data_IF_223223207849
#
_entry.id   IF_223223207849
#
_cell.length_a   1.000
_cell.length_b   1.000
_cell.length_c   1.000
_cell.angle_alpha   90.00
_cell.angle_beta   90.00
_cell.angle_gamma   90.00
#
_symmetry.space_group_name_H-M   'P 1'
#
loop_
_entity.id
_entity.type
_entity.pdbx_description
1 polymer ?
#
# COMPACT_ATOMS: atom_id res chain seq x y z
N UNK A 1 38.68 35.26 -58.04
CA UNK A 1 37.64 36.11 -58.59
C UNK A 1 36.74 35.84 -57.57
N UNK A 2 36.52 37.23 -56.85
CA UNK A 2 36.69 38.61 -56.90
C UNK A 2 35.16 38.65 -57.53
N UNK A 3 34.64 39.80 -57.01
CA UNK A 3 34.50 40.53 -56.01
C UNK A 3 33.36 40.97 -55.52
N UNK A 4 33.19 41.62 -54.24
CA UNK A 4 32.79 42.83 -53.44
C UNK A 4 31.26 43.09 -53.85
N UNK A 5 30.65 43.65 -52.59
CA UNK A 5 30.62 44.47 -52.37
C UNK A 5 30.39 46.14 -52.73
N UNK A 6 29.00 46.74 -51.80
CA UNK A 6 29.21 47.96 -51.75
C UNK A 6 28.33 48.41 -50.08
N UNK A 7 28.95 48.90 -49.32
CA UNK A 7 28.54 49.88 -48.44
C UNK A 7 27.69 50.99 -48.52
N UNK A 8 27.65 52.13 -47.80
CA UNK A 8 28.99 52.59 -46.88
C UNK A 8 28.29 53.39 -45.68
N UNK A 9 29.03 53.71 -44.39
CA UNK A 9 29.05 54.62 -43.43
C UNK A 9 28.79 53.79 -42.24
N UNK A 10 28.97 53.97 -41.14
CA UNK A 10 29.57 54.97 -40.39
C UNK A 10 28.78 55.77 -39.57
N UNK A 11 29.25 56.70 -38.22
CA UNK A 11 30.28 56.37 -37.87
C UNK A 11 30.16 56.69 -36.06
N UNK A 12 31.44 56.60 -35.73
CA UNK A 12 31.41 56.01 -33.96
C UNK A 12 31.67 56.95 -33.20
N UNK A 13 30.84 57.06 -31.79
CA UNK A 13 31.74 57.57 -30.87
C UNK A 13 31.38 56.73 -28.94
N UNK A 14 32.71 55.80 -28.65
CA UNK A 14 32.67 56.19 -27.16
C UNK A 14 31.44 55.76 -26.14
N UNK A 15 31.70 54.65 -25.94
CA UNK A 15 32.16 54.38 -24.00
C UNK A 15 32.42 53.04 -23.97
N UNK A 16 32.79 52.33 -22.71
CA UNK A 16 33.25 51.16 -22.10
C UNK A 16 32.01 50.25 -21.39
N UNK A 17 32.24 48.99 -21.93
CA UNK A 17 30.87 48.10 -21.05
C UNK A 17 30.82 48.25 -20.04
N UNK A 18 29.76 48.70 -19.30
CA UNK A 18 29.37 49.02 -17.69
C UNK A 18 28.95 47.30 -17.55
N UNK A 19 30.43 47.47 -16.60
CA UNK A 19 30.37 46.28 -15.11
C UNK A 19 29.01 46.76 -14.56
N UNK A 20 27.97 45.18 -14.61
CA UNK A 20 26.68 45.67 -13.60
C UNK A 20 27.48 44.85 -12.34
N UNK A 21 27.60 45.14 -11.69
CA UNK A 21 27.92 44.43 -9.98
C UNK A 21 27.78 42.77 -10.27
N UNK A 22 28.50 41.65 -10.22
CA UNK A 22 28.00 40.81 -9.24
C UNK A 22 27.73 41.05 -7.83
N UNK A 23 26.89 41.24 -7.29
CA UNK A 23 26.83 41.40 -5.78
C UNK A 23 26.99 39.81 -5.25
N UNK A 24 27.90 39.82 -4.90
CA UNK A 24 28.68 38.99 -4.19
C UNK A 24 27.76 38.23 -2.60
N UNK A 25 27.39 37.12 -3.45
CA UNK A 25 26.81 35.88 -2.26
C UNK A 25 27.51 34.90 -1.82
N UNK A 26 28.44 35.00 -1.55
CA UNK A 26 28.43 34.12 -0.07
C UNK A 26 28.73 32.77 -0.64
N UNK A 27 29.25 32.04 -1.60
CA UNK A 27 29.99 30.53 -1.35
C UNK A 27 30.72 30.32 -0.35
N UNK A 28 31.06 30.92 0.83
CA UNK A 28 30.81 31.04 2.31
C UNK A 28 29.92 30.41 2.92
N UNK A 29 28.54 30.64 2.50
CA UNK A 29 27.34 30.32 3.30
C UNK A 29 26.95 29.08 2.68
N UNK A 30 27.46 28.43 1.11
CA UNK A 30 27.12 27.29 0.89
C UNK A 30 28.16 26.33 1.34
N UNK A 31 29.43 26.58 2.15
CA UNK A 31 30.45 26.09 2.41
C UNK A 31 29.94 25.54 3.64
N UNK A 32 29.65 26.71 4.78
CA UNK A 32 29.51 26.53 6.43
C UNK A 32 28.54 25.89 6.60
N UNK A 33 26.97 26.18 5.30
CA UNK A 33 26.12 25.17 5.87
C UNK A 33 26.65 23.84 5.77
N UNK A 34 26.84 23.30 4.73
CA UNK A 34 27.73 21.78 4.33
C UNK A 34 28.47 21.57 5.25
N UNK A 35 29.41 22.14 6.36
CA UNK A 35 30.24 21.65 7.95
C UNK A 35 29.15 22.14 8.66
N UNK A 36 28.38 22.63 8.81
CA UNK A 36 27.89 22.45 10.06
C UNK A 36 26.59 21.15 9.70
N UNK A 37 26.23 20.89 8.61
CA UNK A 37 24.96 20.01 8.50
C UNK A 37 26.32 18.27 8.24
N UNK A 38 27.43 18.72 8.69
CA UNK A 38 28.33 17.24 8.78
C UNK A 38 28.55 17.50 10.52
N UNK A 39 29.04 18.62 10.84
CA UNK A 39 29.24 18.52 12.26
C UNK A 39 27.63 18.18 13.46
N UNK A 40 26.74 18.18 12.81
CA UNK A 40 25.22 17.81 13.21
C UNK A 40 24.58 16.27 13.16
N UNK A 41 25.67 16.19 11.79
CA UNK A 41 26.00 14.45 11.70
C UNK A 41 26.53 13.70 12.33
N UNK A 42 27.85 14.16 12.03
CA UNK A 42 28.36 13.60 13.71
C UNK A 42 28.12 13.61 15.14
N UNK A 43 27.09 14.49 15.21
CA UNK A 43 26.88 14.67 16.97
C UNK A 43 25.51 13.83 16.89
N UNK A 44 24.57 13.77 16.03
CA UNK A 44 23.81 12.71 15.65
C UNK A 44 24.32 11.12 15.52
N UNK A 45 25.46 10.89 15.08
CA UNK A 45 26.16 9.47 14.81
C UNK A 45 26.83 9.51 16.40
N UNK A 46 27.30 9.99 16.80
CA UNK A 46 27.84 9.52 18.03
C UNK A 46 27.06 9.58 19.40
N UNK A 47 25.81 10.47 19.19
CA UNK A 47 24.83 10.13 19.93
C UNK A 47 23.58 8.58 19.74
N UNK A 48 23.78 8.44 18.37
CA UNK A 48 22.67 7.28 18.35
C UNK A 48 23.80 6.32 18.57
N UNK A 49 25.17 6.48 18.22
CA UNK A 49 26.21 5.16 18.69
C UNK A 49 26.29 4.79 19.65
N UNK A 50 26.22 5.50 20.70
CA UNK A 50 25.96 5.78 22.20
C UNK A 50 24.91 4.83 22.88
N UNK A 51 23.76 5.82 22.27
CA UNK A 51 22.34 5.14 23.17
C UNK A 51 22.53 3.43 22.13
N UNK A 52 22.68 3.21 21.07
CA UNK A 52 22.48 2.19 20.81
C UNK A 52 23.72 0.72 21.63
N UNK A 53 24.25 1.14 21.99
CA UNK A 53 25.15 0.07 22.82
C UNK A 53 25.08 0.47 24.25
N UNK A 54 23.83 1.60 24.99
CA UNK A 54 23.66 1.88 26.08
C UNK A 54 22.48 0.72 26.45
N UNK A 55 22.09 0.26 27.84
CA UNK A 55 20.96 -0.32 28.34
C UNK A 55 19.69 -0.28 27.92
N UNK A 56 18.59 -1.07 28.56
CA UNK A 56 17.96 -1.07 27.96
C UNK A 56 16.94 0.46 29.06
N UNK A 57 17.80 0.54 30.05
CA UNK A 57 16.61 1.30 30.61
C UNK A 57 17.60 2.99 30.36
N UNK A 58 18.56 2.72 30.12
CA UNK A 58 19.08 4.21 29.52
C UNK A 58 18.75 4.84 28.14
N UNK A 59 18.27 3.78 26.80
CA UNK A 59 17.65 3.59 25.94
C UNK A 59 16.24 4.26 26.35
N UNK A 60 15.69 3.67 27.36
CA UNK A 60 14.33 4.17 27.58
C UNK A 60 14.14 5.89 28.34
N UNK A 61 14.99 6.33 28.78
CA UNK A 61 15.33 7.55 29.56
C UNK A 61 15.54 8.51 28.50
N UNK A 62 16.59 8.38 27.36
CA UNK A 62 17.23 9.04 26.36
C UNK A 62 15.59 9.57 25.34
N UNK A 63 14.64 7.60 24.71
CA UNK A 63 13.91 8.46 24.64
C UNK A 63 12.58 8.90 24.67
N UNK A 64 12.57 9.17 25.97
CA UNK A 64 11.12 10.41 26.93
C UNK A 64 11.78 11.40 26.50
N UNK A 65 13.82 11.39 26.70
CA UNK A 65 14.27 13.49 26.42
C UNK A 65 14.18 12.85 25.36
N UNK A 66 14.46 12.73 24.14
CA UNK A 66 14.90 12.78 23.07
C UNK A 66 14.84 13.88 22.17
N UNK A 67 13.07 14.22 22.56
CA UNK A 67 12.51 15.64 21.56
C UNK A 67 13.07 16.53 22.39
N UNK A 68 13.32 17.17 23.31
CA UNK A 68 14.43 18.08 24.09
C UNK A 68 15.52 18.11 23.52
N UNK A 69 16.42 16.48 23.87
CA UNK A 69 17.84 16.69 23.52
C UNK A 69 17.97 17.42 21.88
N UNK A 70 17.08 17.15 20.79
CA UNK A 70 17.08 17.34 19.98
C UNK A 70 17.18 18.83 19.96
N UNK A 71 15.98 19.62 20.37
CA UNK A 71 16.05 21.05 20.42
C UNK A 71 16.98 21.85 21.31
N UNK A 72 17.87 21.42 22.14
CA UNK A 72 18.45 21.67 23.37
C UNK A 72 19.58 21.51 22.60
N UNK A 73 20.33 20.67 20.98
CA UNK A 73 21.68 20.81 20.40
C UNK A 73 21.17 21.38 19.25
N UNK A 74 19.75 22.14 19.18
CA UNK A 74 19.86 23.03 17.84
C UNK A 74 19.67 22.16 16.66
N UNK A 75 19.51 20.96 16.83
CA UNK A 75 19.60 20.12 15.46
C UNK A 75 18.45 20.23 14.90
N UNK A 76 18.15 20.54 13.46
CA UNK A 76 16.83 20.40 12.92
C UNK A 76 16.59 18.87 13.00
N UNK A 77 15.26 18.05 13.10
CA UNK A 77 14.59 16.78 13.29
C UNK A 77 14.99 16.27 12.00
N UNK A 78 14.64 16.72 10.75
CA UNK A 78 14.68 15.92 9.66
C UNK A 78 16.45 15.61 9.97
N UNK A 79 17.28 16.09 10.12
CA UNK A 79 18.79 15.90 10.17
C UNK A 79 19.05 14.50 10.96
N UNK A 80 18.12 14.10 11.95
CA UNK A 80 17.93 12.93 12.52
C UNK A 80 16.97 11.95 11.79
N UNK A 81 16.12 12.52 11.01
CA UNK A 81 15.78 11.16 10.00
C UNK A 81 16.74 10.53 9.03
N UNK A 82 17.34 12.05 8.42
CA UNK A 82 17.72 11.37 7.10
C UNK A 82 19.48 10.82 7.53
N UNK A 83 19.87 11.15 8.69
CA UNK A 83 20.89 10.38 9.75
C UNK A 83 20.29 8.69 9.86
N UNK A 84 18.88 8.66 10.83
CA UNK A 84 18.93 7.29 10.71
C UNK A 84 18.12 6.49 9.62
N UNK A 85 17.51 6.89 8.61
CA UNK A 85 17.50 6.04 7.25
C UNK A 85 18.44 5.87 6.60
N UNK A 86 19.58 6.69 6.10
CA UNK A 86 20.77 6.29 5.82
C UNK A 86 21.70 5.39 6.69
N UNK A 87 21.65 5.43 8.02
CA UNK A 87 21.89 4.07 8.86
C UNK A 87 21.56 2.50 8.70
N UNK A 88 19.65 2.89 8.86
CA UNK A 88 19.08 1.60 8.50
C UNK A 88 19.05 1.38 6.93
N UNK A 89 19.65 1.93 5.84
CA UNK A 89 19.79 1.89 4.45
C UNK A 89 21.03 0.51 4.67
N UNK A 90 22.18 1.35 5.00
CA UNK A 90 23.78 0.81 4.72
C UNK A 90 23.82 -0.23 5.81
N UNK A 91 23.41 -0.44 6.93
CA UNK A 91 23.68 -1.46 7.98
C UNK A 91 22.84 -3.05 8.08
N UNK A 92 21.44 -2.50 6.83
CA UNK A 92 20.83 -3.64 6.80
C UNK A 92 20.74 -4.98 6.78
N UNK A 93 22.09 -5.34 6.18
CA UNK A 93 22.68 -6.50 6.41
C UNK A 93 23.51 -7.03 8.16
N UNK A 94 23.57 -5.85 8.63
CA UNK A 94 24.47 -6.17 10.13
C UNK A 94 23.67 -5.82 11.14
N UNK A 95 22.44 -5.27 11.15
CA UNK A 95 21.25 -4.97 11.66
C UNK A 95 20.66 -6.09 13.20
N UNK A 96 20.49 -6.25 13.95
CA UNK A 96 19.88 -7.09 14.91
C UNK A 96 18.17 -6.52 14.99
N UNK A 97 17.59 -6.94 14.90
CA UNK A 97 16.09 -7.02 15.01
C UNK A 97 15.84 -5.85 16.10
N UNK A 98 16.08 -5.68 17.35
CA UNK A 98 16.85 -5.23 18.29
C UNK A 98 17.07 -3.67 17.96
N UNK A 99 17.60 -4.00 17.45
CA UNK A 99 18.34 -2.25 17.03
C UNK A 99 17.82 -1.63 15.79
N UNK A 100 17.40 -2.58 15.06
CA UNK A 100 16.03 -1.93 13.89
C UNK A 100 15.06 -1.46 14.64
N UNK A 101 14.02 -1.90 15.33
CA UNK A 101 12.97 -1.93 16.22
C UNK A 101 13.19 -0.13 17.27
N UNK A 102 14.52 -0.39 17.75
CA UNK A 102 14.87 1.27 18.22
C UNK A 102 14.78 2.12 17.52
N UNK A 103 16.08 1.84 16.19
CA UNK A 103 15.79 2.85 14.78
C UNK A 103 14.19 3.47 14.85
N UNK A 104 13.07 2.50 14.17
CA UNK A 104 12.11 2.76 13.77
C UNK A 104 11.14 3.36 14.81
N UNK A 105 11.13 3.18 16.64
CA UNK A 105 11.13 3.52 17.41
C UNK A 105 11.04 5.28 17.40
N UNK A 106 12.92 5.68 17.07
CA UNK A 106 13.51 6.85 16.82
C UNK A 106 12.19 7.54 15.98
N UNK A 107 12.65 7.09 14.92
CA UNK A 107 11.82 7.77 13.36
C UNK A 107 10.53 8.19 13.71
N UNK A 108 9.51 7.09 14.61
CA UNK A 108 8.21 7.55 14.60
C UNK A 108 8.12 8.26 15.65
N UNK A 109 8.75 8.82 16.58
CA UNK A 109 9.25 9.67 17.42
C UNK A 109 9.25 11.08 16.75
N UNK A 110 10.30 11.51 15.76
CA UNK A 110 10.63 12.46 15.16
C UNK A 110 9.75 12.88 14.13
N UNK A 111 9.50 11.90 13.23
CA UNK A 111 8.71 12.17 11.98
C UNK A 111 7.51 13.30 12.03
N UNK A 112 6.41 13.13 13.20
CA UNK A 112 5.70 14.30 13.82
C UNK A 112 6.05 15.75 14.02
N UNK A 113 7.82 16.08 14.32
CA UNK A 113 8.04 17.41 14.47
C UNK A 113 8.73 18.19 13.29
N UNK A 114 8.72 17.35 11.94
CA UNK A 114 9.48 17.45 10.99
C UNK A 114 8.18 18.72 9.95
N UNK A 115 8.73 19.98 9.49
CA UNK A 115 8.10 20.39 8.35
C UNK A 115 7.65 19.22 7.49
N UNK A 116 6.34 19.83 6.88
CA UNK A 116 6.22 19.03 5.55
C UNK A 116 7.05 18.78 4.10
N UNK A 117 7.70 20.39 4.26
CA UNK A 117 8.15 20.49 2.85
C UNK A 117 9.82 19.82 2.58
N UNK A 118 10.48 19.52 3.99
CA UNK A 118 10.96 18.88 4.10
C UNK A 118 11.44 17.41 3.97
N UNK A 119 9.80 16.83 4.57
CA UNK A 119 9.68 15.12 4.76
C UNK A 119 9.39 14.87 3.32
N UNK A 120 8.57 15.51 2.21
CA UNK A 120 8.27 15.20 0.71
C UNK A 120 9.25 14.54 0.17
N UNK A 121 10.71 15.09 -0.08
CA UNK A 121 11.82 14.03 -0.90
C UNK A 121 12.37 12.94 -0.06
N UNK A 122 12.14 12.56 1.24
CA UNK A 122 12.57 11.64 2.01
C UNK A 122 11.42 10.38 1.81
N UNK A 123 9.88 10.57 1.79
CA UNK A 123 9.16 10.22 1.62
C UNK A 123 9.38 8.38 0.72
N UNK A 124 10.06 8.20 -0.58
CA UNK A 124 10.48 7.38 -0.67
C UNK A 124 11.89 6.57 -0.07
N UNK A 125 12.51 7.22 0.37
CA UNK A 125 13.33 6.81 1.22
C UNK A 125 12.52 5.91 2.54
N UNK A 126 11.63 6.76 3.33
CA UNK A 126 10.87 6.20 4.30
C UNK A 126 10.10 5.04 4.39
N UNK A 127 9.62 4.91 3.22
CA UNK A 127 9.09 3.51 2.57
C UNK A 127 9.42 2.61 2.34
N UNK A 128 10.69 3.08 2.02
CA UNK A 128 11.49 1.88 1.48
C UNK A 128 12.21 1.06 2.78
N UNK A 129 12.73 1.78 3.48
CA UNK A 129 13.30 1.45 5.23
C UNK A 129 11.81 0.81 5.83
N UNK A 130 11.14 1.09 6.03
CA UNK A 130 9.45 0.61 6.54
C UNK A 130 8.75 -0.49 6.31
N UNK A 131 9.11 -0.49 4.55
CA UNK A 131 8.37 -1.98 4.16
C UNK A 131 9.10 -2.87 4.08
N UNK A 132 10.01 -3.69 4.73
CA UNK A 132 10.48 -5.09 5.19
C UNK A 132 10.01 -5.65 6.61
N UNK A 133 9.33 -4.19 7.40
CA UNK A 133 9.10 -4.93 8.59
C UNK A 133 7.16 -4.64 8.58
N UNK A 134 6.54 -4.53 7.57
CA UNK A 134 5.24 -4.42 7.41
C UNK A 134 4.71 -6.02 7.04
N UNK A 135 5.86 -7.08 6.98
CA UNK A 135 5.20 -8.20 6.78
C UNK A 135 4.44 -9.15 8.07
N UNK A 136 5.40 -9.06 9.14
CA UNK A 136 4.87 -9.60 9.95
C UNK A 136 3.66 -8.81 10.92
N UNK A 137 2.97 -9.08 10.69
CA UNK A 137 1.78 -8.31 11.57
C UNK A 137 1.29 -8.40 13.26
N UNK A 138 2.02 -9.64 13.27
CA UNK A 138 2.11 -9.77 14.80
C UNK A 138 3.50 -8.44 15.46
N UNK A 139 4.48 -8.86 14.88
CA UNK A 139 5.95 -7.60 15.50
C UNK A 139 5.61 -6.28 15.53
N UNK A 140 6.87 -6.29 16.84
CA UNK A 140 6.92 -4.82 17.50
C UNK A 140 6.87 -3.90 16.59
N UNK A 141 7.90 -4.32 15.59
CA UNK A 141 7.99 -3.65 14.32
C UNK A 141 7.13 -3.29 13.30
N UNK A 142 6.43 -4.55 12.81
CA UNK A 142 5.10 -4.02 11.74
C UNK A 142 4.52 -3.29 12.74
N UNK A 143 4.09 -2.90 13.91
CA UNK A 143 3.52 -1.74 14.85
C UNK A 143 3.83 -0.92 14.21
N UNK A 144 5.34 -0.57 14.50
CA UNK A 144 6.05 0.59 14.62
C UNK A 144 6.28 1.26 13.05
N UNK A 145 6.65 0.14 11.61
CA UNK A 145 6.54 0.59 11.12
C UNK A 145 5.27 1.12 9.94
N UNK A 146 4.29 0.55 10.61
CA UNK A 146 2.86 1.08 10.31
C UNK A 146 2.22 2.35 11.04
N UNK A 147 2.88 2.63 12.03
CA UNK A 147 2.91 3.86 12.60
C UNK A 147 3.90 5.27 12.03
N UNK A 148 4.87 4.83 11.39
CA UNK A 148 5.26 5.43 10.84
C UNK A 148 5.08 6.02 9.29
N UNK A 149 4.28 4.81 8.02
CA UNK A 149 3.29 5.04 7.14
C UNK A 149 2.58 5.76 6.99
N UNK A 150 1.57 5.64 8.50
CA UNK A 150 0.59 6.62 8.90
C UNK A 150 0.12 7.47 9.02
N UNK A 151 1.61 7.89 10.08
CA UNK A 151 1.79 8.89 9.81
C UNK A 151 2.42 10.12 8.61
N UNK A 152 3.58 9.61 8.23
CA UNK A 152 4.35 10.20 7.09
C UNK A 152 2.94 10.35 5.71
N UNK A 153 1.93 9.25 5.40
CA UNK A 153 0.67 10.14 5.02
C UNK A 153 -0.04 11.34 5.31
N UNK A 154 -0.22 11.18 6.56
CA UNK A 154 -1.03 12.47 6.97
C UNK A 154 0.13 13.74 6.33
N UNK A 155 1.56 13.91 7.29
CA UNK A 155 2.20 14.99 6.64
C UNK A 155 2.09 14.92 5.09
N UNK A 156 2.37 14.19 4.56
CA UNK A 156 2.63 14.07 2.78
C UNK A 156 1.35 14.12 2.20
N UNK A 157 0.36 13.54 2.33
CA UNK A 157 -0.56 12.92 1.83
C UNK A 157 -0.30 12.04 0.47
N UNK A 158 -1.55 12.11 -0.63
CA UNK A 158 -1.30 10.51 -1.04
C UNK A 158 -0.36 10.94 -2.60
N UNK A 159 0.27 11.84 -2.70
CA UNK A 159 0.52 12.43 -4.44
C UNK A 159 1.80 11.62 -4.79
N UNK A 160 2.78 11.74 -3.88
CA UNK A 160 4.64 11.48 -3.57
C UNK A 160 4.27 9.35 -3.36
N UNK A 161 3.58 9.27 -2.10
CA UNK A 161 3.39 7.98 -2.08
C UNK A 161 2.61 6.92 -3.10
N UNK A 162 1.87 7.69 -3.80
CA UNK A 162 0.95 6.86 -4.97
C UNK A 162 2.01 7.21 -6.10
N UNK A 163 2.88 8.11 -6.48
CA UNK A 163 3.55 7.55 -7.74
C UNK A 163 4.56 6.62 -7.17
N UNK A 164 5.02 5.94 -6.04
CA UNK A 164 6.33 5.51 -5.75
C UNK A 164 5.19 3.88 -5.79
N UNK A 165 4.75 4.26 -5.64
CA UNK A 165 3.41 2.57 -5.18
C UNK A 165 2.99 2.00 -6.49
N UNK A 166 2.88 3.21 -7.39
CA UNK A 166 2.50 2.32 -9.21
C UNK A 166 3.83 2.30 -9.42
N UNK A 167 5.16 2.81 -9.72
CA UNK A 167 6.10 2.04 -9.61
C UNK A 167 6.09 0.96 -9.46
N UNK A 168 6.16 0.48 -8.05
CA UNK A 168 6.34 -0.56 -7.24
C UNK A 168 5.30 -1.49 -7.71
N UNK A 169 4.17 -1.68 -8.03
CA UNK A 169 3.23 -2.24 -8.48
C UNK A 169 3.13 -2.58 -9.95
N UNK A 170 4.37 -1.92 -10.65
CA UNK A 170 4.92 -2.68 -12.22
C UNK A 170 6.11 -3.44 -12.02
N UNK A 171 6.65 -3.79 -10.54
CA UNK A 171 7.48 -4.67 -10.15
C UNK A 171 7.01 -5.78 -10.76
N UNK A 172 8.85 -6.69 -10.97
CA UNK A 172 8.78 -7.54 -11.76
C UNK A 172 8.86 -8.78 -10.73
N UNK A 173 9.34 -8.44 -9.71
CA UNK A 173 9.38 -9.68 -8.04
C UNK A 173 8.14 -9.30 -7.23
N UNK A 174 7.08 -10.41 -7.11
CA UNK A 174 5.74 -10.54 -6.60
C UNK A 174 5.77 -9.71 -5.14
N UNK A 175 7.17 -10.48 -4.37
CA UNK A 175 7.10 -9.56 -3.49
C UNK A 175 6.91 -8.23 -3.24
N UNK A 176 7.80 -7.29 -4.03
CA UNK A 176 7.50 -6.02 -4.07
C UNK A 176 6.09 -5.25 -4.31
N UNK A 177 5.80 -6.40 -5.04
CA UNK A 177 4.22 -5.66 -5.05
C UNK A 177 3.21 -5.51 -3.98
N UNK A 178 3.22 -7.29 -3.13
CA UNK A 178 2.77 -7.34 -2.44
C UNK A 178 2.72 -6.66 -1.01
N UNK A 179 3.85 -6.12 -0.90
CA UNK A 179 4.65 -4.87 0.25
C UNK A 179 4.35 -3.74 -0.22
N UNK A 180 4.26 -3.25 -1.37
CA UNK A 180 2.99 -1.65 -2.12
C UNK A 180 1.95 -1.90 -1.65
N UNK A 181 1.34 -3.14 -2.00
CA UNK A 181 -0.17 -3.52 -1.69
C UNK A 181 -0.25 -3.87 0.09
N UNK A 182 0.65 -4.01 0.65
CA UNK A 182 0.12 -3.76 2.22
C UNK A 182 0.31 -2.37 2.66
N UNK A 183 1.50 -1.56 1.81
CA UNK A 183 1.67 -0.30 2.51
C UNK A 183 0.76 0.80 2.09
N UNK A 184 0.07 0.53 0.84
CA UNK A 184 -1.40 1.03 0.31
C UNK A 184 -2.60 0.92 1.14
N UNK A 185 -2.45 -0.02 2.03
CA UNK A 185 -3.43 -0.61 2.98
C UNK A 185 -3.55 0.23 4.14
N UNK A 186 -2.23 0.76 4.44
CA UNK A 186 -1.84 1.65 5.36
C UNK A 186 -2.06 2.99 5.12
N UNK A 187 -2.10 3.56 4.35
CA UNK A 187 -2.07 4.99 3.86
C UNK A 187 -3.83 5.41 3.34
N UNK A 188 -4.69 4.32 2.86
CA UNK A 188 -5.78 4.42 2.99
C UNK A 188 -6.45 4.11 4.38
N UNK A 189 -5.99 3.89 5.91
CA UNK A 189 -6.47 3.65 6.94
C UNK A 189 -5.85 5.05 7.58
N UNK A 190 -4.89 5.81 7.09
CA UNK A 190 -4.45 7.17 7.69
C UNK A 190 -5.29 8.56 7.00
N UNK A 191 -5.45 8.56 5.46
CA UNK A 191 -6.30 9.63 4.54
C UNK A 191 -7.92 9.21 4.67
N UNK A 192 -8.09 7.65 4.62
CA UNK A 192 -9.72 7.04 4.01
C UNK A 192 -9.57 7.23 3.15
N UNK A 193 -10.43 6.36 2.66
CA UNK A 193 -10.62 5.33 1.01
C UNK A 193 -11.05 5.80 0.14
N UNK A 194 -12.28 7.23 0.65
CA UNK A 194 -12.81 8.30 -0.68
C UNK A 194 -11.47 8.86 -1.03
N UNK A 195 -10.11 8.73 -0.79
CA UNK A 195 -8.97 9.97 -0.95
C UNK A 195 -8.32 9.17 -1.98
N UNK A 196 -7.50 7.35 -1.62
CA UNK A 196 -6.91 6.73 -2.24
C UNK A 196 -8.21 5.85 -3.11
N UNK A 197 -9.45 6.05 -3.00
CA UNK A 197 -10.28 5.43 -4.55
C UNK A 197 -10.14 5.47 -5.91
N UNK A 198 -10.03 7.29 -6.35
CA UNK A 198 -9.44 7.17 -7.65
C UNK A 198 -8.07 6.69 -8.32
N UNK A 199 -7.14 6.78 -6.99
CA UNK A 199 -5.63 5.85 -7.59
C UNK A 199 -6.17 4.86 -7.88
N UNK A 200 -6.69 4.10 -7.25
CA UNK A 200 -7.29 2.62 -7.47
C UNK A 200 -8.07 2.11 -9.05
N UNK A 201 -9.16 3.48 -8.90
CA UNK A 201 -10.22 3.26 -10.07
C UNK A 201 -9.28 3.25 -11.34
N UNK A 202 -8.19 4.54 -11.36
CA UNK A 202 -7.39 4.34 -12.74
C UNK A 202 -6.22 3.41 -12.76
N UNK A 203 -5.98 2.59 -11.73
CA UNK A 203 -5.29 1.69 -11.94
C UNK A 203 -5.68 0.36 -12.75
N UNK A 204 -7.13 0.07 -12.31
CA UNK A 204 -8.04 -1.06 -12.19
C UNK A 204 -8.57 -0.66 -13.95
N UNK A 205 -9.33 0.25 -14.40
CA UNK A 205 -9.60 0.73 -15.48
C UNK A 205 -8.68 1.05 -16.61
N UNK A 206 -7.91 1.56 -16.23
CA UNK A 206 -6.85 2.15 -16.95
C UNK A 206 -5.96 0.83 -17.92
N UNK A 207 -5.30 1.73 -19.30
CA UNK A 207 -4.44 0.89 -20.02
C UNK A 207 -2.94 0.67 -19.32
N UNK A 208 -3.13 -0.53 -18.70
CA UNK A 208 -2.31 -0.90 -17.48
C UNK A 208 -1.64 -2.14 -17.61
N UNK A 209 -1.13 -2.57 -17.47
CA UNK A 209 -0.30 -4.32 -17.48
C UNK A 209 -0.80 -5.04 -16.32
N UNK A 210 -0.82 -6.20 -16.60
CA UNK A 210 -2.07 -7.16 -15.64
C UNK A 210 -1.52 -6.98 -14.08
N UNK A 211 -0.20 -7.21 -14.44
CA UNK A 211 0.77 -7.32 -12.67
C UNK A 211 -0.30 -5.68 -11.64
N UNK A 212 -0.40 -4.56 -12.49
CA UNK A 212 -0.51 -3.46 -11.90
C UNK A 212 -2.56 -3.26 -11.59
N UNK A 213 -2.87 -4.22 -12.75
CA UNK A 213 -4.59 -4.39 -12.39
C UNK A 213 -4.51 -5.64 -11.09
N UNK A 214 -3.92 -5.94 -11.08
CA UNK A 214 -4.05 -7.31 -10.07
C UNK A 214 -3.82 -6.75 -8.65
N UNK A 215 -2.51 -5.95 -8.51
CA UNK A 215 -1.86 -5.16 -7.29
C UNK A 215 -3.33 -4.01 -6.72
N UNK A 216 -3.91 -3.71 -7.99
CA UNK A 216 -5.33 -2.38 -7.43
C UNK A 216 -6.27 -3.55 -6.88
N UNK A 217 -6.65 -4.37 -7.35
CA UNK A 217 -7.46 -5.51 -6.56
C UNK A 217 -7.48 -6.29 -5.32
N UNK A 218 -5.94 -6.30 -5.44
CA UNK A 218 -5.38 -6.79 -3.72
C UNK A 218 -5.35 -5.38 -2.86
N UNK A 219 -4.74 -4.20 -3.28
CA UNK A 219 -5.40 -3.39 -2.51
C UNK A 219 -6.67 -3.10 -1.62
N UNK A 220 -7.95 -3.65 -2.72
CA UNK A 220 -9.18 -3.82 -2.16
C UNK A 220 -9.25 -4.60 -1.03
N UNK A 221 -8.62 -5.62 -1.10
CA UNK A 221 -8.20 -6.95 0.28
C UNK A 221 -8.11 -6.59 0.89
N UNK A 222 -6.74 -5.48 1.03
CA UNK A 222 -5.96 -4.80 2.22
C UNK A 222 -6.55 -4.17 2.96
N UNK A 223 -7.70 -3.31 2.23
CA UNK A 223 -8.73 -2.72 3.09
C UNK A 223 -9.90 -2.89 3.71
N UNK A 224 -10.06 -4.17 3.29
CA UNK A 224 -11.02 -5.31 3.85
C UNK A 224 -10.30 -5.83 5.44
N UNK A 225 -9.08 -6.10 4.93
CA UNK A 225 -8.27 -6.68 6.06
C UNK A 225 -8.28 -5.58 7.10
N UNK A 226 -7.79 -4.06 6.82
CA UNK A 226 -7.43 -3.03 7.64
C UNK A 226 -8.62 -2.34 8.29
N UNK A 227 -9.17 -1.95 7.30
CA UNK A 227 -10.63 -0.61 7.50
C UNK A 227 -11.93 -1.81 8.33
N UNK A 228 -12.56 -2.97 7.73
CA UNK A 228 -13.16 -3.56 8.08
C UNK A 228 -14.94 -3.24 7.66
N UNK A 229 -15.49 -3.35 8.79
CA UNK A 229 -16.78 -2.54 8.53
C UNK A 229 -17.43 -1.12 7.78
N UNK A 230 -16.57 -0.49 8.40
CA UNK A 230 -16.34 1.20 8.15
C UNK A 230 -16.28 1.18 6.50
N UNK A 231 -15.95 0.09 5.83
CA UNK A 231 -16.40 -0.02 4.26
C UNK A 231 -17.83 -0.19 3.60
N UNK A 232 -18.77 -0.10 4.55
CA UNK A 232 -20.01 0.25 4.04
C UNK A 232 -20.75 1.22 3.12
N UNK A 233 -20.44 2.46 3.18
CA UNK A 233 -20.69 3.45 2.60
C UNK A 233 -20.09 3.21 1.22
N UNK A 234 -18.83 2.45 0.79
CA UNK A 234 -18.28 2.48 -0.04
C UNK A 234 -17.95 1.52 -1.02
N UNK A 235 -19.05 0.22 -0.69
CA UNK A 235 -19.34 -1.17 -1.01
C UNK A 235 -19.70 -1.22 -2.08
N UNK A 236 -20.55 -0.27 -2.89
CA UNK A 236 -20.92 -0.17 -4.08
C UNK A 236 -19.88 -0.20 -5.42
N UNK A 237 -18.99 1.43 -5.02
CA UNK A 237 -18.08 1.75 -5.84
C UNK A 237 -16.70 0.58 -5.70
N UNK A 238 -16.73 -0.22 -4.73
CA UNK A 238 -15.68 -1.02 -4.77
C UNK A 238 -16.27 -2.61 -5.58
N UNK A 239 -17.08 -2.92 -5.49
CA UNK A 239 -17.75 -3.97 -6.18
C UNK A 239 -18.30 -4.12 -7.85
N UNK A 240 -18.61 -2.36 -7.97
CA UNK A 240 -18.34 -1.97 -9.25
C UNK A 240 -16.90 -2.12 -9.70
N UNK A 241 -16.28 -2.02 -9.33
CA UNK A 241 -14.62 -1.31 -9.47
C UNK A 241 -14.18 -3.32 -9.93
N UNK A 242 -14.84 -4.32 -9.16
CA UNK A 242 -14.29 -5.32 -8.86
C UNK A 242 -14.89 -6.36 -9.76
N UNK A 243 -16.52 -6.09 -10.45
CA UNK A 243 -16.97 -6.88 -10.78
C UNK A 243 -16.17 -6.64 -12.65
N UNK A 244 -15.89 -5.55 -13.29
CA UNK A 244 -14.70 -5.35 -14.33
C UNK A 244 -13.27 -6.51 -14.05
N UNK A 245 -13.36 -6.98 -12.96
CA UNK A 245 -11.59 -7.45 -12.86
C UNK A 245 -12.46 -9.82 -13.36
N UNK A 246 -13.47 -9.66 -13.07
CA UNK A 246 -14.21 -11.33 -13.25
C UNK A 246 -14.86 -11.20 -14.76
N UNK A 247 -15.26 -9.97 -15.52
CA UNK A 247 -16.17 -10.09 -16.89
C UNK A 247 -15.11 -9.45 -18.03
N UNK A 248 -13.63 -9.62 -18.13
CA UNK A 248 -12.95 -9.11 -19.21
C UNK A 248 -12.50 -10.66 -20.18
N UNK A 249 -12.97 -11.00 -21.09
CA UNK A 249 -12.79 -12.10 -22.02
C UNK A 249 -11.33 -12.04 -22.08
N UNK A 250 -10.26 -11.75 -21.72
CA UNK A 250 -9.25 -11.81 -22.11
C UNK A 250 -8.78 -12.50 -20.59
N UNK A 251 -9.54 -13.83 -19.71
CA UNK A 251 -9.43 -14.04 -18.44
C UNK A 251 -8.07 -14.43 -18.19
N UNK A 252 -7.11 -14.16 -17.61
CA UNK A 252 -5.56 -14.49 -17.22
C UNK A 252 -7.09 -15.02 -15.58
N UNK A 253 -6.42 -16.44 -15.84
CA UNK A 253 -6.81 -17.22 -14.20
C UNK A 253 -6.34 -16.64 -12.84
N UNK A 254 -5.36 -16.05 -13.38
CA UNK A 254 -4.66 -15.09 -11.44
C UNK A 254 -5.56 -14.20 -11.56
N UNK A 255 -6.28 -13.54 -12.14
CA UNK A 255 -7.09 -12.23 -12.22
C UNK A 255 -8.13 -12.68 -11.44
N UNK A 256 -8.90 -13.80 -12.20
CA UNK A 256 -10.32 -14.12 -11.69
C UNK A 256 -10.43 -14.30 -10.10
N UNK A 257 -9.05 -14.90 -10.14
CA UNK A 257 -8.60 -16.01 -8.70
C UNK A 257 -8.12 -14.81 -7.49
N UNK A 258 -7.42 -13.28 -7.99
CA UNK A 258 -7.10 -12.82 -6.93
C UNK A 258 -8.75 -11.87 -6.34
N UNK A 259 -9.82 -11.40 -7.71
CA UNK A 259 -10.62 -10.80 -7.85
C UNK A 259 -11.78 -11.42 -7.11
N UNK A 260 -11.85 -12.99 -6.96
CA UNK A 260 -12.57 -13.81 -5.81
C UNK A 260 -12.25 -13.74 -4.55
N UNK A 261 -10.74 -13.90 -4.12
CA UNK A 261 -10.56 -13.44 -2.54
C UNK A 261 -10.70 -12.80 -2.04
N UNK A 262 -10.10 -11.36 -3.13
CA UNK A 262 -10.53 -9.53 -2.70
C UNK A 262 -12.17 -9.93 -2.01
N UNK A 263 -12.79 -9.96 -3.26
CA UNK A 263 -14.21 -10.17 -2.81
C UNK A 263 -14.72 -11.03 -1.57
N UNK A 264 -14.01 -12.13 -1.13
CA UNK A 264 -14.29 -12.66 -0.37
C UNK A 264 -14.36 -12.31 1.02
N UNK A 265 -12.95 -11.76 0.88
CA UNK A 265 -12.32 -10.42 2.37
C UNK A 265 -13.14 -9.89 2.59
N UNK A 266 -14.02 -8.35 1.39
CA UNK A 266 -14.80 -7.80 1.38
C UNK A 266 -15.79 -8.20 2.25
N UNK A 267 -16.57 -9.38 1.47
CA UNK A 267 -17.80 -9.81 1.97
C UNK A 267 -17.36 -10.37 3.54
N UNK A 268 -16.40 -10.65 3.96
CA UNK A 268 -16.19 -11.29 5.51
C UNK A 268 -15.66 -10.11 6.45
N UNK A 269 -15.34 -8.91 5.77
CA UNK A 269 -15.18 -7.42 6.51
C UNK A 269 -16.38 -6.78 6.96
N UNK A 270 -17.27 -7.03 6.01
CA UNK A 270 -19.14 -6.18 5.91
C UNK A 270 -19.93 -6.74 6.82
N UNK A 271 -19.55 -8.39 7.10
CA UNK A 271 -20.62 -9.51 7.69
C UNK A 271 -20.93 -9.04 9.31
N UNK A 272 -22.15 -9.03 9.39
CA UNK A 272 -23.53 -8.97 8.77
C UNK A 272 -24.25 -8.75 8.05
N UNK A 273 -23.67 -7.37 7.44
CA UNK A 273 -24.38 -6.57 6.73
C UNK A 273 -23.70 -6.43 4.90
N UNK A 274 -24.48 -5.59 4.22
CA UNK A 274 -24.19 -5.18 2.89
C UNK A 274 -24.50 -6.31 1.69
N UNK A 275 -25.41 -7.60 1.98
CA UNK A 275 -25.72 -8.53 1.46
C UNK A 275 -26.28 -7.87 -0.12
N UNK A 276 -26.86 -7.19 -0.44
CA UNK A 276 -27.94 -6.47 -1.48
C UNK A 276 -26.59 -5.61 -2.78
N UNK A 277 -25.57 -5.84 -1.74
CA UNK A 277 -24.56 -5.11 -2.82
C UNK A 277 -24.03 -6.29 -3.48
N UNK A 278 -24.03 -7.21 -2.70
CA UNK A 278 -23.57 -8.63 -3.35
C UNK A 278 -24.27 -9.72 -4.59
N UNK A 279 -25.56 -9.51 -4.23
CA UNK A 279 -26.59 -9.58 -4.95
C UNK A 279 -26.23 -9.56 -6.60
N UNK A 280 -25.43 -8.72 -7.34
CA UNK A 280 -25.63 -8.89 -8.81
C UNK A 280 -24.11 -9.72 -9.26
N UNK A 281 -23.19 -9.98 -8.31
CA UNK A 281 -22.15 -10.42 -8.13
C UNK A 281 -22.41 -12.12 -8.57
N UNK A 282 -23.45 -12.11 -7.53
CA UNK A 282 -23.72 -13.83 -7.22
C UNK A 282 -24.77 -14.45 -8.48
N UNK A 283 -25.51 -13.43 -8.36
CA UNK A 283 -26.00 -14.11 -10.44
C UNK A 283 -25.39 -13.84 -11.25
N UNK A 284 -24.46 -13.17 -11.18
CA UNK A 284 -23.36 -13.48 -12.51
C UNK A 284 -22.64 -14.48 -12.48
N UNK A 285 -22.03 -14.77 -11.56
CA UNK A 285 -21.31 -16.09 -10.87
C UNK A 285 -21.95 -17.32 -10.69
N UNK A 286 -23.35 -17.33 -10.86
CA UNK A 286 -24.31 -18.44 -11.23
C UNK A 286 -24.75 -18.75 -13.09
N UNK A 287 -25.18 -17.29 -13.48
CA UNK A 287 -24.86 -17.25 -14.95
C UNK A 287 -23.67 -17.59 -16.16
N UNK A 288 -22.37 -17.83 -15.26
CA UNK A 288 -20.80 -18.01 -15.36
C UNK A 288 -20.74 -19.65 -15.58
N UNK A 289 -21.19 -20.38 -14.17
CA UNK A 289 -21.48 -21.40 -13.99
C UNK A 289 -22.43 -22.10 -15.46
N UNK A 290 -23.60 -21.78 -15.00
CA UNK A 290 -24.60 -22.54 -15.91
C UNK A 290 -24.44 -22.16 -17.37
N UNK A 291 -23.95 -21.54 -18.04
CA UNK A 291 -23.61 -21.06 -19.56
C UNK A 291 -22.45 -21.75 -20.13
N UNK A 292 -21.70 -21.53 -19.30
CA UNK A 292 -20.16 -22.38 -19.58
C UNK A 292 -19.67 -23.73 -19.26
N UNK A 293 -20.94 -24.19 -19.61
CA UNK A 293 -20.36 -25.34 -18.85
C UNK A 293 -20.09 -26.49 -19.70
N UNK A 294 -18.87 -25.89 -20.69
CA UNK A 294 -17.46 -26.86 -21.01
C UNK A 294 -16.55 -25.78 -20.58
N UNK A 295 -16.89 -24.85 -20.44
CA UNK A 295 -15.19 -23.77 -20.35
C UNK A 295 -15.00 -23.75 -19.35
N UNK A 296 -15.60 -24.23 -18.05
CA UNK A 296 -14.98 -24.27 -16.96
C UNK A 296 -14.16 -26.00 -16.61
N UNK A 297 -14.83 -26.81 -17.34
CA UNK A 297 -14.31 -28.20 -17.13
C UNK A 297 -12.92 -28.02 -16.92
N UNK A 298 -11.87 -27.44 -17.59
CA UNK A 298 -10.47 -27.28 -17.61
C UNK A 298 -9.85 -26.10 -16.57
N UNK A 299 -10.70 -25.58 -15.94
CA UNK A 299 -10.16 -24.54 -14.78
C UNK A 299 -10.45 -25.69 -13.58
N UNK A 300 -9.40 -26.35 -13.13
CA UNK A 300 -9.12 -27.24 -12.14
C UNK A 300 -8.55 -26.17 -10.87
N UNK A 301 -8.29 -26.84 -9.55
CA UNK A 301 -7.62 -26.23 -9.06
C UNK A 301 -8.03 -24.68 -8.30
N UNK A 302 -6.28 -23.75 -7.98
CA UNK A 302 -6.54 -22.72 -7.36
C UNK A 302 -8.16 -21.35 -7.15
N UNK A 303 -8.78 -21.76 -8.59
CA UNK A 303 -9.77 -20.65 -8.92
C UNK A 303 -11.39 -20.77 -8.30
N UNK A 304 -11.15 -22.43 -8.23
CA UNK A 304 -13.08 -22.59 -7.88
C UNK A 304 -12.66 -22.77 -6.41
N UNK A 305 -11.49 -23.18 -5.65
CA UNK A 305 -11.41 -22.85 -4.14
C UNK A 305 -11.73 -21.28 -4.13
N UNK A 306 -11.16 -20.43 -4.25
CA UNK A 306 -11.36 -18.88 -4.16
C UNK A 306 -12.55 -18.56 -4.45
N UNK A 307 -13.69 -19.02 -5.59
CA UNK A 307 -14.86 -19.00 -5.84
C UNK A 307 -15.64 -19.48 -5.06
N UNK A 308 -15.47 -20.78 -4.72
CA UNK A 308 -16.38 -21.47 -3.17
C UNK A 308 -16.07 -20.21 -2.46
N UNK A 309 -14.76 -20.26 -1.96
CA UNK A 309 -14.68 -18.91 -0.50
C UNK A 309 -15.72 -18.24 -0.75
N UNK A 310 -15.15 -17.43 -2.16
CA UNK A 310 -16.35 -15.90 -1.97
C UNK A 310 -17.59 -16.36 -1.57
N UNK A 311 -18.10 -17.22 -2.58
CA UNK A 311 -19.62 -17.80 -2.11
C UNK A 311 -19.99 -17.82 -0.56
N UNK A 312 -19.10 -18.64 -0.19
CA UNK A 312 -19.29 -18.84 1.54
C UNK A 312 -19.50 -17.46 2.01
N UNK A 313 -18.24 -16.93 1.97
CA UNK A 313 -18.60 -15.34 2.93
C UNK A 313 -19.82 -14.72 2.34
N UNK A 314 -20.06 -14.85 1.31
CA UNK A 314 -21.85 -14.10 0.78
C UNK A 314 -22.70 -14.61 1.55
N UNK A 315 -22.71 -15.72 1.65
CA UNK A 315 -24.02 -16.46 2.22
C UNK A 315 -23.61 -16.34 3.85
N UNK A 316 -22.76 -16.13 4.07
CA UNK A 316 -22.50 -15.39 5.93
C UNK A 316 -23.17 -14.17 5.93
N UNK A 317 -23.53 -13.49 4.89
CA UNK A 317 -24.53 -12.10 5.20
C UNK A 317 -25.67 -12.37 4.74
N UNK A 318 -26.01 -13.53 4.42
CA UNK A 318 -27.77 -13.76 4.96
C UNK A 318 -28.24 -13.84 5.98
N UNK A 319 -29.33 -12.28 6.27
CA UNK A 319 -29.90 -12.71 7.36
C UNK A 319 -31.33 -12.56 7.29
N UNK A 320 -31.91 -13.41 8.24
CA UNK A 320 -33.19 -13.35 8.58
C UNK A 320 -34.04 -12.41 7.86
N UNK A 321 -35.21 -11.98 7.43
CA UNK A 321 -36.09 -13.07 6.86
C UNK A 321 -35.40 -13.38 5.33
N UNK A 322 -35.09 -14.49 5.01
CA UNK A 322 -33.91 -14.60 3.62
C UNK A 322 -34.60 -14.63 2.44
N UNK A 323 -33.88 -14.00 1.37
CA UNK A 323 -34.69 -13.29 -0.31
C UNK A 323 -34.97 -14.80 -0.48
N UNK A 324 -36.29 -14.77 -1.26
CA UNK A 324 -36.82 -16.05 -2.24
C UNK A 324 -35.55 -16.80 -2.92
N UNK A 325 -34.69 -16.04 -3.40
CA UNK A 325 -33.80 -16.81 -4.22
C UNK A 325 -32.64 -17.73 -3.23
N UNK A 326 -33.10 -17.80 -1.92
CA UNK A 326 -31.90 -18.89 -0.86
C UNK A 326 -32.19 -20.27 -1.48
N UNK A 327 -33.00 -21.00 -1.73
CA UNK A 327 -33.06 -22.31 -2.56
C UNK A 327 -32.53 -22.82 -3.35
N UNK A 328 -32.22 -21.92 -4.52
CA UNK A 328 -31.67 -21.11 -5.34
C UNK A 328 -29.93 -21.19 -5.35
N UNK A 329 -29.88 -20.70 -4.29
CA UNK A 329 -28.01 -20.48 -3.94
C UNK A 329 -27.42 -21.49 -3.18
N UNK A 330 -28.47 -21.95 -2.39
CA UNK A 330 -28.13 -23.33 -1.50
C UNK A 330 -27.92 -24.69 -2.56
N UNK A 331 -29.10 -25.11 -3.73
CA UNK A 331 -28.58 -26.02 -4.08
C UNK A 331 -27.67 -25.70 -4.99
N UNK A 332 -27.04 -24.32 -5.61
CA UNK A 332 -26.23 -24.69 -6.54
C UNK A 332 -24.58 -24.21 -5.78
N UNK A 333 -24.70 -24.08 -4.36
CA UNK A 333 -23.75 -23.50 -3.38
C UNK A 333 -23.35 -25.24 -2.91
N UNK A 334 -24.04 -26.62 -2.54
CA UNK A 334 -23.83 -27.97 -2.89
C UNK A 334 -23.20 -28.26 -4.00
N UNK A 335 -23.84 -27.19 -5.41
CA UNK A 335 -23.47 -28.16 -6.67
C UNK A 335 -21.96 -27.92 -7.00
N UNK A 336 -21.57 -26.65 -6.60
CA UNK A 336 -19.81 -25.99 -5.90
C UNK A 336 -19.13 -26.80 -5.10
N UNK A 337 -19.25 -27.03 -4.57
CA UNK A 337 -19.10 -27.77 -2.82
C UNK A 337 -18.42 -29.55 -3.69
N UNK A 338 -19.48 -30.00 -4.06
CA UNK A 338 -19.45 -31.40 -4.64
C UNK A 338 -18.31 -31.49 -6.09
N UNK A 339 -17.87 -30.34 -6.27
CA UNK A 339 -16.99 -29.95 -7.68
C UNK A 339 -15.40 -29.87 -7.19
N UNK A 340 -15.23 -29.74 -6.08
CA UNK A 340 -13.95 -29.42 -5.16
C UNK A 340 -12.85 -30.69 -5.31
N UNK A 341 -11.82 -30.77 -5.56
CA UNK A 341 -10.94 -31.79 -5.85
C UNK A 341 -10.46 -32.28 -3.98
N UNK A 342 -10.99 -33.36 -3.73
CA UNK A 342 -10.50 -34.17 -3.03
C UNK A 342 -9.07 -34.49 -2.16
N UNK A 343 -7.91 -34.17 -3.49
CA UNK A 343 -6.54 -34.53 -3.62
C UNK A 343 -6.30 -32.99 -2.75
N UNK A 344 -5.96 -31.93 -2.65
CA UNK A 344 -5.56 -30.88 -1.85
C UNK A 344 -6.14 -30.00 -0.85
N UNK A 345 -5.15 -30.09 0.26
CA UNK A 345 -6.04 -29.53 1.84
C UNK A 345 -6.40 -28.20 1.59
N UNK A 346 -5.80 -27.42 0.73
CA UNK A 346 -6.44 -26.15 1.17
C UNK A 346 -7.90 -26.11 0.43
N UNK A 347 -8.54 -26.85 -0.40
CA UNK A 347 -9.40 -26.95 -1.08
C UNK A 347 -10.77 -27.68 -0.31
N UNK A 348 -10.06 -28.82 0.96
CA UNK A 348 -11.08 -29.63 1.90
C UNK A 348 -11.44 -28.54 3.13
N UNK A 349 -10.46 -27.85 3.10
CA UNK A 349 -10.49 -26.87 4.52
C UNK A 349 -11.68 -25.42 3.90
N UNK A 350 -11.73 -25.05 2.45
CA UNK A 350 -12.65 -24.28 1.93
C UNK A 350 -13.65 -24.87 1.95
N UNK A 351 -13.91 -26.31 1.81
CA UNK A 351 -15.20 -27.36 1.39
C UNK A 351 -15.55 -27.05 2.87
N UNK A 352 -14.90 -27.26 3.50
CA UNK A 352 -15.63 -27.65 4.95
C UNK A 352 -16.17 -26.08 5.57
N UNK A 353 -15.59 -25.15 5.28
CA UNK A 353 -15.72 -23.91 5.93
C UNK A 353 -17.22 -23.74 4.79
N UNK A 354 -17.37 -23.92 3.94
CA UNK A 354 -18.48 -23.70 3.01
C UNK A 354 -19.90 -24.53 3.46
N UNK A 355 -19.51 -26.11 3.61
CA UNK A 355 -20.54 -26.81 4.28
C UNK A 355 -21.36 -26.36 5.94
N UNK A 356 -19.87 -26.01 6.33
CA UNK A 356 -20.60 -25.20 7.80
C UNK A 356 -21.52 -24.37 7.61
N UNK A 357 -21.41 -23.17 6.83
CA UNK A 357 -21.40 -21.89 6.48
C UNK A 357 -22.89 -22.18 5.99
N UNK A 358 -23.12 -23.38 4.93
CA UNK A 358 -24.75 -23.76 4.66
C UNK A 358 -25.70 -24.09 5.68
N UNK A 359 -25.16 -25.18 6.57
CA UNK A 359 -25.58 -25.88 7.91
C UNK A 359 -25.73 -24.83 8.68
N UNK A 360 -25.21 -23.36 8.69
CA UNK A 360 -25.70 -22.69 9.36
C UNK A 360 -27.05 -21.72 9.21
N UNK A 361 -27.47 -22.07 8.23
CA UNK A 361 -28.77 -21.47 7.13
C UNK A 361 -30.04 -22.29 7.90
N UNK A 362 -30.44 -21.64 8.66
CA UNK A 362 -31.95 -22.70 9.78
C UNK A 362 -33.19 -22.62 8.38
N UNK A 363 -33.66 -23.31 8.33
CA UNK A 363 -35.42 -23.45 7.45
C UNK A 363 -35.30 -23.40 5.82
N UNK A 364 -33.87 -23.93 5.48
CA UNK A 364 -33.81 -24.65 4.05
C UNK A 364 -34.02 -26.17 4.07
N UNK A 365 -34.52 -26.60 3.79
CA UNK A 365 -34.78 -28.18 3.14
C UNK A 365 -33.94 -28.91 2.25
N UNK A 366 -32.98 -29.21 2.55
CA UNK A 366 -31.99 -30.10 1.96
C UNK A 366 -32.32 -31.38 1.14
#
# INVERSE_FOLDING_TARGET
>A
MECEEMKNKGNASHKRPIVVNESVGSDDELSSEKKLKTNSRELVKNLLSRVMNDSSHQKSVFFINLTRSIHDMGIEPINVLDYTLSWMLTERKSLKDEEAGFLLKVMSKVLPSCDEDKVRPLVSRIILVAQPFVEDASSHCCIKASEIIYTLSKITGLDEIAVLIRLQMNDSSDYVRDVAVKVMGIVASALGIHVVFPFIESCCRGIEPLRVRCAAIRMVEQFAVRIGCTLLPHLSSLIELMEFGLLHKDLEIVRIMITALSLAALAKAVAPYGYEHFKPILHRLFDFFSRDGVGFIHRRGKVLGALVKLFTCIIQLLTYPYPSDINWNVANGVLLVSRLSVDDEEMKEIGFEAIKSLVEIKDVPL
#
